data_IF_087367455587
#
_entry.id   IF_087367455587
#
_cell.length_a   1.000
_cell.length_b   1.000
_cell.length_c   1.000
_cell.angle_alpha   90.00
_cell.angle_beta   90.00
_cell.angle_gamma   90.00
#
_symmetry.space_group_name_H-M   'P 1'
#
loop_
_entity.id
_entity.type
_entity.pdbx_description
1 polymer ?
#
# COMPACT_ATOMS: atom_id res chain seq x y z
N UNK A 1 -1.52 -14.48 -18.49
CA UNK A 1 -2.02 -13.05 -17.50
C UNK A 1 -1.79 -13.24 -16.19
N UNK A 2 -0.80 -12.34 -16.11
CA UNK A 2 -0.43 -11.65 -14.76
C UNK A 2 -1.43 -11.85 -13.35
N UNK A 3 -0.94 -12.68 -12.71
CA UNK A 3 -1.77 -12.56 -11.55
C UNK A 3 -1.27 -11.87 -10.10
N UNK A 4 -2.28 -10.57 -10.64
CA UNK A 4 -1.74 -9.30 -9.46
C UNK A 4 -1.96 -9.77 -8.24
N UNK A 5 -1.32 -9.45 -7.59
CA UNK A 5 -0.70 -9.66 -6.07
C UNK A 5 -0.81 -8.92 -4.93
N UNK A 6 -1.14 -8.88 -3.64
CA UNK A 6 -1.27 -7.89 -2.82
C UNK A 6 -0.11 -8.20 -1.57
N UNK A 7 0.83 -7.39 -1.66
CA UNK A 7 2.20 -7.34 -0.97
C UNK A 7 2.20 -6.04 0.32
N UNK A 8 2.45 -6.63 1.01
CA UNK A 8 2.14 -6.06 2.81
C UNK A 8 3.73 -6.00 3.37
N UNK A 9 4.12 -4.77 3.73
CA UNK A 9 5.18 -4.44 4.26
C UNK A 9 5.23 -3.62 5.46
N UNK A 10 5.94 -4.28 6.59
CA UNK A 10 5.90 -3.85 7.83
C UNK A 10 7.06 -3.13 8.72
N UNK A 11 7.24 -1.90 9.25
CA UNK A 11 8.75 -1.62 8.91
C UNK A 11 8.55 -0.69 10.78
N UNK A 12 9.03 -1.73 11.61
CA UNK A 12 9.12 -1.05 13.19
C UNK A 12 10.74 -1.54 13.81
N UNK A 13 11.42 -1.10 14.44
CA UNK A 13 12.64 -1.40 15.10
C UNK A 13 12.15 -1.92 16.37
N UNK A 14 11.27 -2.19 17.07
CA UNK A 14 10.45 -3.21 17.90
C UNK A 14 9.98 -4.67 17.42
N UNK A 15 11.04 -5.51 17.60
CA UNK A 15 10.89 -6.87 16.81
C UNK A 15 9.17 -7.50 16.72
N UNK A 16 8.99 -7.37 18.76
CA UNK A 16 7.66 -7.72 19.04
C UNK A 16 6.67 -7.30 18.28
N UNK A 17 6.33 -5.76 17.73
CA UNK A 17 5.67 -5.59 16.93
C UNK A 17 5.26 -5.77 15.57
N UNK A 18 6.75 -5.71 14.75
CA UNK A 18 6.63 -5.96 13.58
C UNK A 18 6.47 -7.62 13.16
N UNK A 19 6.89 -8.41 14.39
CA UNK A 19 6.06 -9.69 14.36
C UNK A 19 4.44 -9.89 14.42
N UNK A 20 4.18 -9.52 15.81
CA UNK A 20 2.50 -9.02 15.78
C UNK A 20 1.84 -9.02 14.58
N UNK A 21 2.16 -7.80 13.71
CA UNK A 21 1.57 -7.36 12.48
C UNK A 21 2.19 -8.27 11.36
N UNK A 22 2.91 -8.68 11.10
CA UNK A 22 3.00 -9.66 10.42
C UNK A 22 1.86 -10.89 10.63
N UNK A 23 2.17 -11.60 11.74
CA UNK A 23 1.31 -12.55 12.29
C UNK A 23 -0.31 -12.30 11.90
N UNK A 24 -0.93 -10.85 12.52
CA UNK A 24 -1.92 -10.65 12.30
C UNK A 24 -2.41 -10.48 10.50
N UNK A 25 -1.46 -10.15 9.81
CA UNK A 25 -1.33 -9.99 8.04
C UNK A 25 -1.54 -11.20 7.36
N UNK A 26 -0.83 -12.20 7.85
CA UNK A 26 -0.74 -13.39 7.43
C UNK A 26 -2.13 -14.10 7.20
N UNK A 27 -2.52 -14.02 8.66
CA UNK A 27 -3.85 -14.39 9.09
C UNK A 27 -5.41 -13.75 8.16
N UNK A 28 -4.82 -12.70 7.23
CA UNK A 28 -6.40 -12.80 6.50
C UNK A 28 -7.02 -13.62 5.30
N UNK A 29 -8.01 -13.86 5.65
CA UNK A 29 -8.39 -14.79 4.32
C UNK A 29 -8.19 -14.01 2.94
N UNK A 30 -7.55 -13.42 2.79
CA UNK A 30 -7.48 -12.45 1.33
C UNK A 30 -6.84 -13.48 0.22
N UNK A 31 -7.37 -14.06 -0.51
CA UNK A 31 -6.90 -15.17 -1.38
C UNK A 31 -5.95 -14.44 -2.55
N UNK A 32 -5.46 -13.02 -2.26
CA UNK A 32 -4.82 -12.41 -3.22
C UNK A 32 -3.43 -11.99 -2.44
N UNK A 33 -2.90 -11.96 -1.44
CA UNK A 33 -1.96 -11.66 -0.43
C UNK A 33 -1.20 -12.24 -0.62
N UNK A 34 -0.06 -11.98 -1.43
CA UNK A 34 1.37 -12.99 -1.47
C UNK A 34 2.15 -12.96 -0.52
N UNK A 35 2.34 -11.65 -0.41
CA UNK A 35 3.38 -11.56 0.48
C UNK A 35 3.67 -10.36 1.87
N UNK A 36 3.80 -10.99 3.08
CA UNK A 36 4.02 -9.89 4.04
C UNK A 36 5.54 -10.07 4.71
N UNK A 37 5.68 -9.16 4.37
CA UNK A 37 7.10 -8.63 4.77
C UNK A 37 7.62 -7.50 6.18
N UNK A 38 8.10 -8.23 7.14
CA UNK A 38 8.84 -7.42 8.06
C UNK A 38 10.39 -6.95 8.32
N UNK A 39 10.70 -5.55 8.48
CA UNK A 39 11.66 -4.82 8.70
C UNK A 39 11.97 -4.45 9.98
N UNK A 40 13.02 -4.27 10.25
CA UNK A 40 13.69 -3.73 11.39
C UNK A 40 14.29 -2.05 11.15
N UNK A 41 14.44 -1.24 10.66
CA UNK A 41 14.81 -0.64 9.84
C UNK A 41 14.20 0.01 8.46
N UNK A 42 14.90 1.50 8.35
CA UNK A 42 14.19 2.37 7.10
C UNK A 42 15.12 1.77 5.71
N UNK A 43 16.80 1.54 6.12
CA UNK A 43 17.40 1.06 5.43
C UNK A 43 16.98 -0.17 4.25
N UNK A 44 16.66 -1.45 5.24
CA UNK A 44 16.55 -2.72 4.83
C UNK A 44 14.97 -2.64 4.23
N UNK A 45 13.84 -1.71 4.62
CA UNK A 45 12.90 -1.76 3.97
C UNK A 45 12.89 -0.55 2.79
N UNK A 46 13.69 0.57 1.76
CA UNK A 46 13.95 0.67 1.67
C UNK A 46 14.86 0.15 0.14
N UNK A 47 16.11 -0.94 0.52
CA UNK A 47 16.26 -1.99 -0.25
C UNK A 47 15.44 -2.61 -0.99
N UNK A 48 14.22 -3.25 -0.08
CA UNK A 48 13.58 -4.44 -0.70
C UNK A 48 12.32 -3.41 -1.34
N UNK A 49 12.33 -1.82 -1.21
CA UNK A 49 11.15 -1.42 -2.26
C UNK A 49 11.67 -1.06 -3.48
N UNK A 50 12.85 -1.26 -3.55
CA UNK A 50 14.17 -0.70 -4.65
C UNK A 50 13.79 -2.07 -6.04
N UNK A 51 13.69 -3.05 -5.24
CA UNK A 51 13.54 -4.42 -5.91
C UNK A 51 11.90 -5.38 -5.93
N UNK A 52 10.85 -4.31 -5.03
CA UNK A 52 10.00 -5.13 -4.98
C UNK A 52 8.62 -4.44 -5.00
N UNK A 53 7.46 -4.29 -5.40
CA UNK A 53 6.43 -4.20 -5.26
C UNK A 53 6.01 -3.91 -3.69
N UNK A 54 5.51 -3.01 -3.28
CA UNK A 54 4.75 -2.83 -2.04
C UNK A 54 3.29 -2.48 -2.08
N UNK A 55 2.25 -2.84 -1.69
CA UNK A 55 1.09 -2.30 -1.79
C UNK A 55 0.19 -1.56 -0.52
N UNK A 56 0.84 -2.34 0.97
CA UNK A 56 0.13 -1.50 1.70
C UNK A 56 1.54 -1.44 2.92
N UNK A 57 1.71 -0.52 3.65
CA UNK A 57 3.19 -0.33 4.30
C UNK A 57 2.29 0.00 5.57
N UNK A 58 2.83 -0.85 6.88
CA UNK A 58 2.63 0.11 7.97
C UNK A 58 3.62 0.35 8.48
N UNK A 59 4.35 1.57 8.86
CA UNK A 59 5.18 2.38 8.61
C UNK A 59 5.20 2.81 10.12
N UNK A 60 6.53 2.68 11.26
CA UNK A 60 6.66 3.42 12.45
C UNK A 60 7.15 4.87 12.10
N UNK A 61 6.85 5.65 12.54
CA UNK A 61 7.06 7.08 12.57
C UNK A 61 9.06 7.32 13.51
N UNK A 62 9.23 6.51 14.70
CA UNK A 62 10.63 6.54 15.37
C UNK A 62 11.19 5.38 14.84
N UNK A 63 12.15 5.55 13.84
CA UNK A 63 12.72 4.02 13.80
C UNK A 63 14.34 4.74 14.08
N UNK A 64 15.29 3.65 14.35
CA UNK A 64 16.03 3.80 14.95
C UNK A 64 17.64 4.58 13.82
N UNK A 65 16.81 4.36 12.41
CA UNK A 65 18.43 5.00 11.62
C UNK A 65 17.76 6.03 10.62
N UNK A 66 16.42 5.90 10.71
CA UNK A 66 15.99 7.07 9.83
C UNK A 66 14.00 7.18 10.44
N UNK A 67 13.79 8.46 9.81
CA UNK A 67 12.01 8.38 10.19
C UNK A 67 11.35 8.06 8.99
N UNK A 68 9.89 7.74 9.93
CA UNK A 68 9.17 7.52 9.17
C UNK A 68 8.40 8.19 7.91
N UNK A 69 9.26 9.76 8.30
CA UNK A 69 8.65 10.60 7.98
C UNK A 69 9.77 11.27 6.25
N UNK A 70 11.12 10.60 6.09
CA UNK A 70 12.29 10.70 5.77
C UNK A 70 11.69 9.66 4.42
N UNK A 71 11.26 8.66 4.99
CA UNK A 71 10.52 7.21 4.20
C UNK A 71 9.60 7.93 2.91
N UNK A 72 8.45 8.31 3.97
CA UNK A 72 7.27 9.02 3.40
C UNK A 72 7.35 9.77 2.29
N UNK A 73 8.73 10.86 2.36
CA UNK A 73 8.93 11.72 1.39
C UNK A 73 9.54 11.17 0.32
N UNK A 74 10.36 9.95 0.38
CA UNK A 74 10.90 9.52 -0.76
C UNK A 74 9.90 8.87 -1.37
N UNK A 75 9.11 7.86 -0.75
CA UNK A 75 7.86 7.09 -1.65
C UNK A 75 7.03 8.44 -2.18
N UNK A 76 6.59 9.57 -1.71
CA UNK A 76 5.70 10.59 -2.29
C UNK A 76 5.69 11.45 -3.14
N UNK A 77 7.48 11.49 -3.03
CA UNK A 77 7.99 12.92 -3.57
C UNK A 77 9.40 12.74 -4.62
N UNK A 78 9.98 11.54 -4.41
CA UNK A 78 11.00 11.34 -5.17
C UNK A 78 10.93 10.27 -6.40
N UNK A 79 9.94 9.22 -5.42
CA UNK A 79 9.77 7.89 -6.90
C UNK A 79 8.12 8.24 -6.90
N UNK A 80 7.30 9.25 -6.93
CA UNK A 80 6.01 9.54 -7.19
C UNK A 80 4.73 8.83 -7.21
N UNK A 81 5.14 7.40 -5.91
CA UNK A 81 4.73 6.85 -5.53
C UNK A 81 3.24 7.10 -5.00
N UNK A 82 2.12 7.56 -5.60
CA UNK A 82 1.37 7.81 -4.98
C UNK A 82 0.00 6.58 -4.46
N UNK A 83 0.08 5.08 -5.01
CA UNK A 83 -0.57 4.14 -4.96
C UNK A 83 -0.55 3.59 -4.10
N UNK A 84 0.90 3.01 -3.29
CA UNK A 84 0.83 2.58 -2.57
C UNK A 84 0.17 3.51 -0.81
N UNK A 85 -0.46 2.69 0.06
CA UNK A 85 -1.12 2.77 1.21
C UNK A 85 -0.11 2.88 1.84
N UNK A 86 -0.27 3.88 3.13
CA UNK A 86 0.71 3.87 4.26
C UNK A 86 -0.53 3.90 5.71
N UNK A 87 -0.19 3.62 6.44
CA UNK A 87 -0.67 3.06 7.70
C UNK A 87 0.65 3.70 8.86
N UNK A 88 0.86 4.55 9.41
CA UNK A 88 1.51 4.78 10.15
C UNK A 88 1.21 4.58 11.59
N UNK A 89 2.26 4.26 12.22
CA UNK A 89 2.33 4.10 13.54
C UNK A 89 3.14 4.85 14.96
N UNK A 90 2.52 4.87 15.77
CA UNK A 90 3.17 6.37 17.05
C UNK A 90 2.73 5.23 18.34
N UNK A 91 3.63 5.77 19.08
CA UNK A 91 3.32 5.38 20.49
C UNK A 91 3.29 7.23 21.09
N UNK A 92 3.33 7.96 20.31
CA UNK A 92 3.76 9.46 20.35
C UNK A 92 2.80 10.22 19.12
N UNK A 93 2.07 11.22 20.33
CA UNK A 93 0.83 12.34 19.49
C UNK A 93 1.89 13.47 18.77
N UNK A 94 1.14 13.88 18.20
CA UNK A 94 1.94 15.37 17.40
C UNK A 94 2.66 15.12 15.65
N UNK A 95 2.53 13.87 15.29
CA UNK A 95 3.00 13.95 13.98
C UNK A 95 1.91 14.02 12.96
N UNK A 96 0.75 13.53 13.50
CA UNK A 96 -0.32 13.89 11.80
C UNK A 96 -0.22 14.71 11.34
N UNK A 97 0.06 15.89 11.71
CA UNK A 97 -0.30 17.62 10.85
C UNK A 97 1.01 17.66 10.14
N UNK A 98 2.12 16.52 10.05
CA UNK A 98 3.61 16.81 9.51
C UNK A 98 3.19 15.63 8.29
N UNK A 99 2.30 14.23 8.46
CA UNK A 99 2.22 13.43 7.64
C UNK A 99 0.85 12.80 6.87
N UNK A 100 0.34 14.37 7.36
CA UNK A 100 -0.95 14.17 6.27
C UNK A 100 -0.97 14.56 4.87
N UNK A 101 0.82 15.52 4.58
CA UNK A 101 0.82 15.83 3.23
C UNK A 101 1.47 14.45 2.22
N UNK A 102 1.56 13.07 3.31
CA UNK A 102 1.77 11.97 2.59
C UNK A 102 0.76 11.09 2.24
N UNK A 103 -0.69 11.74 2.25
CA UNK A 103 -1.91 11.44 2.49
C UNK A 103 -1.79 9.55 2.91
N UNK A 104 -1.57 9.22 3.99
CA UNK A 104 -1.70 8.29 4.96
C UNK A 104 -3.41 7.86 5.07
N UNK A 105 -3.20 6.53 4.65
CA UNK A 105 -4.09 5.51 4.71
C UNK A 105 -5.37 5.76 5.98
N UNK A 106 -4.32 5.59 7.51
CA UNK A 106 -4.16 5.92 8.65
C UNK A 106 -3.85 5.95 9.73
N UNK A 107 -3.49 6.13 10.91
CA UNK A 107 -2.62 6.54 12.19
C UNK A 107 -2.98 5.28 12.90
N UNK A 108 -2.16 4.35 13.56
CA UNK A 108 -2.46 3.37 14.40
C UNK A 108 -1.65 3.90 15.42
N UNK A 109 -2.28 4.05 16.89
CA UNK A 109 -1.56 4.39 18.24
C UNK A 109 -1.17 2.97 18.94
N UNK A 110 0.09 3.64 19.56
CA UNK A 110 0.81 1.93 20.21
C UNK A 110 0.20 2.04 21.54
N UNK A 111 -0.32 0.50 22.02
CA UNK A 111 -0.69 -0.24 21.54
C UNK A 111 -0.90 -0.72 20.35
N UNK A 112 -0.92 -1.68 20.27
CA UNK A 112 -1.78 -2.07 18.73
C UNK A 112 -2.94 -2.70 19.18
N UNK A 113 -3.92 -2.15 18.51
CA UNK A 113 -5.42 -2.59 18.32
C UNK A 113 -5.43 -3.98 17.01
N UNK A 114 -6.02 -4.96 17.06
CA UNK A 114 -5.60 -6.05 16.09
C UNK A 114 -6.58 -6.10 15.49
N UNK A 115 -8.19 -5.34 15.59
CA UNK A 115 -9.14 -5.03 15.15
C UNK A 115 -9.22 -3.71 14.07
N UNK A 116 -8.23 -2.58 14.61
CA UNK A 116 -7.88 -1.40 14.22
C UNK A 116 -6.87 -2.04 12.82
N UNK A 117 -6.14 -2.68 12.50
CA UNK A 117 -4.82 -3.54 12.44
C UNK A 117 -5.53 -4.10 11.00
N UNK A 118 -6.49 -4.85 11.18
CA UNK A 118 -7.44 -6.10 10.29
C UNK A 118 -8.35 -4.95 9.45
N UNK A 119 -8.74 -3.81 9.77
CA UNK A 119 -9.57 -3.07 9.21
C UNK A 119 -8.88 -2.04 8.33
N UNK A 120 -7.50 -1.62 8.55
CA UNK A 120 -6.32 -1.28 7.87
C UNK A 120 -5.96 -2.04 6.22
N UNK A 121 -5.95 -2.67 6.63
CA UNK A 121 -5.51 -3.92 5.41
C UNK A 121 -6.94 -4.22 4.77
N UNK A 122 -7.83 -4.46 5.70
CA UNK A 122 -9.28 -4.63 4.51
C UNK A 122 -9.41 -3.25 3.41
N UNK A 123 -9.38 -2.23 4.16
CA UNK A 123 -9.47 -0.75 3.23
C UNK A 123 -8.60 -0.42 2.46
N UNK A 124 -7.13 -1.19 2.53
CA UNK A 124 -5.95 -0.92 1.29
C UNK A 124 -6.46 -1.92 0.17
N UNK A 125 -6.61 -3.15 0.63
CA UNK A 125 -7.06 -4.06 -0.14
C UNK A 125 -8.04 -3.83 -0.52
N UNK A 126 -9.31 -3.13 -0.29
CA UNK A 126 -10.60 -2.91 -1.34
C UNK A 126 -10.11 -1.85 -2.15
N UNK A 127 -9.29 -0.73 -1.58
CA UNK A 127 -8.65 0.38 -3.05
C UNK A 127 -7.64 -0.39 -3.99
N UNK A 128 -6.93 -1.08 -3.89
CA UNK A 128 -5.84 -1.95 -4.35
C UNK A 128 -7.16 -2.95 -6.02
N UNK A 129 -8.20 -3.57 -4.87
CA UNK A 129 -8.20 -4.31 -6.35
C UNK A 129 -9.21 -3.02 -7.02
N UNK A 130 -10.04 -2.11 -6.45
CA UNK A 130 -10.81 -0.96 -7.05
C UNK A 130 -9.77 -1.02 -8.30
N UNK A 131 -8.84 -0.51 -7.95
CA UNK A 131 -7.13 0.03 -9.06
C UNK A 131 -6.90 -1.06 -9.98
N UNK A 132 -6.78 -2.24 -9.64
CA UNK A 132 -6.36 -3.35 -10.67
C UNK A 132 -7.88 -3.88 -11.31
N UNK A 133 -8.64 -3.50 -11.13
CA UNK A 133 -10.15 -4.19 -11.97
C UNK A 133 -10.20 -2.64 -12.81
N UNK A 134 -9.14 -1.52 -13.15
CA UNK A 134 -9.34 -0.41 -14.20
C UNK A 134 -8.92 -0.94 -15.57
N UNK A 135 -9.75 -1.15 -16.42
CA UNK A 135 -9.44 -0.69 -17.94
C UNK A 135 -9.04 0.63 -18.42
N UNK A 136 -7.58 0.77 -19.04
CA UNK A 136 -7.41 1.78 -19.20
C UNK A 136 -6.75 1.59 -21.05
N UNK A 137 -7.79 2.81 -21.66
CA UNK A 137 -7.64 2.58 -23.07
C UNK A 137 -7.29 4.36 -23.69
N UNK A 138 -7.01 4.78 -24.43
CA UNK A 138 -6.28 5.81 -25.14
C UNK A 138 -7.57 6.19 -26.48
N UNK A 139 -8.10 7.07 -26.17
CA UNK A 139 -8.71 7.73 -27.82
C UNK A 139 -7.87 8.81 -27.87
N UNK A 140 -7.41 9.30 -28.98
CA UNK A 140 -7.27 10.63 -29.44
C UNK A 140 -5.85 10.56 -28.70
N UNK A 141 -5.73 11.63 -28.00
CA UNK A 141 -4.74 12.30 -27.09
C UNK A 141 -5.09 11.87 -25.22
N UNK A 142 -5.78 11.37 -24.99
CA UNK A 142 -6.37 11.18 -24.13
C UNK A 142 -6.77 9.87 -23.29
N UNK A 143 -6.48 9.54 -22.67
CA UNK A 143 -6.22 8.60 -21.42
C UNK A 143 -7.44 8.19 -20.63
N UNK A 144 -8.37 7.36 -20.62
CA UNK A 144 -9.21 7.11 -20.21
C UNK A 144 -9.30 5.72 -19.41
N UNK A 145 -9.78 5.64 -17.81
CA UNK A 145 -9.92 4.69 -17.29
C UNK A 145 -11.28 4.18 -16.55
N UNK A 146 -12.04 2.76 -17.23
CA UNK A 146 -13.05 2.28 -17.08
C UNK A 146 -12.81 0.82 -15.89
N UNK A 147 -13.54 0.86 -15.14
CA UNK A 147 -14.22 -0.14 -13.83
C UNK A 147 -14.46 -1.24 -14.97
N UNK A 148 -13.64 -2.36 -14.89
CA UNK A 148 -13.72 -4.01 -15.40
C UNK A 148 -15.43 -4.29 -15.40
N UNK A 149 -15.73 -4.02 -14.08
CA UNK A 149 -17.00 -4.39 -13.82
C UNK A 149 -18.39 -3.31 -14.45
N UNK A 150 -18.00 -2.19 -15.39
CA UNK A 150 -18.63 -1.54 -16.01
C UNK A 150 -18.75 -2.29 -17.64
N UNK A 151 -17.48 -2.55 -18.00
CA UNK A 151 -17.16 -3.21 -19.78
C UNK A 151 -18.59 -4.17 -19.56
N UNK A 152 -19.13 -3.97 -20.31
CA UNK A 152 -20.19 -5.19 -20.93
C UNK A 152 -19.69 -6.00 -22.00
N UNK A 153 -18.94 -5.81 -22.83
CA UNK A 153 -18.12 -6.57 -24.09
C UNK A 153 -17.00 -5.97 -24.35
N UNK A 154 -15.97 -6.11 -25.02
CA UNK A 154 -14.97 -6.03 -26.10
C UNK A 154 -15.04 -6.01 -27.62
N UNK A 155 -15.73 -5.33 -28.27
CA UNK A 155 -15.20 -5.75 -29.72
C UNK A 155 -13.99 -4.88 -30.05
N UNK A 156 -13.24 -6.21 -31.66
CA UNK A 156 -12.16 -5.88 -31.86
C UNK A 156 -12.89 -5.79 -33.19
N UNK A 157 -12.40 -4.62 -33.76
CA UNK A 157 -12.49 -4.75 -35.41
C UNK A 157 -10.78 -4.15 -35.76
N UNK A 158 -10.65 -4.42 -36.91
CA UNK A 158 -9.38 -4.33 -37.31
C UNK A 158 -8.55 -2.84 -37.50
N UNK A 159 -9.86 -1.77 -36.82
CA UNK A 159 -9.14 -0.45 -36.69
C UNK A 159 -9.53 0.39 -35.41
N UNK A 160 -10.65 -0.47 -34.94
CA UNK A 160 -11.50 0.02 -33.66
C UNK A 160 -11.66 -0.69 -32.19
N UNK A 161 -11.68 -0.42 -31.39
CA UNK A 161 -11.98 -0.99 -30.13
C UNK A 161 -13.01 -0.32 -29.38
N UNK A 162 -14.32 -0.52 -29.50
CA UNK A 162 -15.74 0.05 -28.59
C UNK A 162 -15.76 -1.04 -27.79
N UNK A 163 -16.10 0.34 -26.87
CA UNK A 163 -16.29 -0.26 -25.60
C UNK A 163 -17.91 0.61 -24.70
#
# INVERSE_FOLDING_TARGET
MEISVFNIAVCDDMKEITAQLVQIAEQQSMKQIQTVKGFYSGGQLMEYMAKNNVDLLFLDIELGDMTGIDISRKIRKEDHNDTMQIVYMTGKEGYERELFDFQPLNFLAKPLNEAKVRECIAMAYGKWTVRKHKFYYRKSYQVYAVSVGRIISFETDIYSCHI
#
